data_IF_332947311390
#
_entry.id   IF_332947311390
#
_cell.length_a   1.000
_cell.length_b   1.000
_cell.length_c   1.000
_cell.angle_alpha   90.00
_cell.angle_beta   90.00
_cell.angle_gamma   90.00
#
_symmetry.space_group_name_H-M   'P 1'
#
loop_
_entity.id
_entity.type
_entity.pdbx_description
1 polymer ?
#
# COMPACT_ATOMS: atom_id res chain seq x y z
N UNK A 1 -31.28 24.86 -19.28
CA UNK A 1 -30.52 24.26 -18.29
C UNK A 1 -31.41 23.51 -17.22
N UNK A 2 -31.23 22.30 -16.83
CA UNK A 2 -31.87 21.93 -15.60
C UNK A 2 -31.57 22.54 -14.41
N UNK A 3 -33.22 22.85 -13.58
CA UNK A 3 -32.95 23.62 -12.16
C UNK A 3 -32.52 22.17 -11.24
N UNK A 4 -31.27 22.28 -10.85
CA UNK A 4 -30.87 21.48 -10.07
C UNK A 4 -31.31 21.90 -8.60
N UNK A 5 -32.18 21.37 -7.78
CA UNK A 5 -32.69 21.53 -6.20
C UNK A 5 -31.73 21.44 -5.66
N UNK A 6 -31.74 22.32 -4.16
CA UNK A 6 -31.11 21.95 -3.02
C UNK A 6 -30.48 20.93 -2.51
N UNK A 7 -31.56 20.30 -2.44
CA UNK A 7 -31.37 18.74 -2.01
C UNK A 7 -30.84 17.90 -2.92
N UNK A 8 -31.14 17.52 -4.38
CA UNK A 8 -29.89 17.29 -5.31
C UNK A 8 -28.57 17.36 -4.69
N UNK A 9 -28.07 18.46 -4.38
CA UNK A 9 -26.73 19.00 -4.29
C UNK A 9 -26.45 18.10 -3.14
N UNK A 10 -27.17 18.24 -2.27
CA UNK A 10 -26.43 17.47 -0.86
C UNK A 10 -26.43 16.23 -1.10
N UNK A 11 -27.32 15.17 -1.56
CA UNK A 11 -27.18 14.10 -1.91
C UNK A 11 -25.88 13.76 -2.48
N UNK A 12 -25.95 14.55 -3.62
CA UNK A 12 -24.47 14.56 -4.48
C UNK A 12 -23.14 14.92 -3.68
N UNK A 13 -23.11 15.76 -2.48
CA UNK A 13 -22.50 16.34 -2.23
C UNK A 13 -21.94 15.13 -0.97
N UNK A 14 -23.22 14.22 -0.36
CA UNK A 14 -22.50 13.23 0.82
C UNK A 14 -21.83 12.00 -0.05
N UNK A 15 -22.64 11.59 -1.08
CA UNK A 15 -21.88 10.79 -2.27
C UNK A 15 -20.24 10.81 -2.49
N UNK A 16 -20.00 12.09 -3.12
CA UNK A 16 -18.70 12.22 -3.10
C UNK A 16 -18.05 12.53 -1.77
N UNK A 17 -18.68 12.54 -0.70
CA UNK A 17 -17.52 12.16 0.39
C UNK A 17 -17.71 11.10 0.97
N UNK A 18 -18.40 10.12 0.63
CA UNK A 18 -18.66 8.72 0.94
C UNK A 18 -17.39 7.93 -0.56
N UNK A 19 -17.68 9.11 -1.71
CA UNK A 19 -16.08 8.18 -2.76
C UNK A 19 -14.91 8.28 -2.02
N UNK A 20 -14.88 9.60 -1.44
CA UNK A 20 -13.21 9.96 -0.85
C UNK A 20 -13.27 9.19 0.32
N UNK A 21 -14.12 8.87 1.49
CA UNK A 21 -13.62 7.97 2.35
C UNK A 21 -13.19 6.68 1.58
N UNK A 22 -14.13 6.04 0.96
CA UNK A 22 -13.79 4.84 0.06
C UNK A 22 -11.97 4.59 -0.16
N UNK A 23 -12.25 5.72 -1.39
CA UNK A 23 -10.45 5.81 -2.01
C UNK A 23 -8.99 5.58 -1.22
N UNK A 24 -10.00 7.24 0.31
CA UNK A 24 -8.88 7.16 1.25
C UNK A 24 -8.25 5.13 2.11
N UNK A 25 -9.50 5.05 2.33
CA UNK A 25 -9.91 3.31 2.90
C UNK A 25 -8.94 2.76 2.17
N UNK A 26 -8.96 2.48 0.55
CA UNK A 26 -8.57 1.77 -0.42
C UNK A 26 -7.13 1.97 -0.49
N UNK A 27 -6.54 3.21 -0.66
CA UNK A 27 -5.44 3.56 -0.59
C UNK A 27 -4.72 3.51 0.57
N UNK A 28 -5.05 2.78 2.24
CA UNK A 28 -4.34 2.48 2.97
C UNK A 28 -4.52 1.04 2.80
N UNK A 29 -5.52 0.32 2.62
CA UNK A 29 -5.28 -1.21 2.61
C UNK A 29 -3.95 -1.34 1.57
N UNK A 30 -4.10 -0.69 0.42
CA UNK A 30 -3.26 -1.20 -0.47
C UNK A 30 -1.97 -1.04 -0.21
N UNK A 31 -1.61 -0.01 0.68
CA UNK A 31 -0.09 0.75 1.50
C UNK A 31 0.39 -0.29 2.10
N UNK A 32 -0.56 -1.02 2.98
CA UNK A 32 -0.27 -1.61 4.00
C UNK A 32 -0.23 -3.46 3.26
N UNK A 33 -0.72 -3.94 2.44
CA UNK A 33 -0.50 -4.88 1.91
C UNK A 33 0.92 -4.40 0.85
N UNK A 34 0.97 -3.84 0.42
CA UNK A 34 2.78 -3.76 -0.26
C UNK A 34 3.28 -3.73 0.77
N UNK A 35 3.91 -3.18 2.11
CA UNK A 35 4.82 -3.50 3.02
C UNK A 35 4.42 -4.87 3.83
N UNK A 36 3.52 -5.59 3.55
CA UNK A 36 3.43 -7.04 4.23
C UNK A 36 4.10 -7.19 2.55
N UNK A 37 4.21 -7.26 1.51
CA UNK A 37 4.88 -8.14 0.93
C UNK A 37 6.13 -7.94 0.34
N UNK A 38 6.94 -6.41 1.29
CA UNK A 38 8.33 -5.87 0.96
C UNK A 38 9.06 -7.00 1.88
N UNK A 39 8.26 -7.17 3.41
CA UNK A 39 8.68 -7.55 4.64
C UNK A 39 9.03 -8.79 4.07
N UNK A 40 8.06 -9.54 3.05
CA UNK A 40 8.54 -11.22 3.20
C UNK A 40 9.31 -11.62 2.49
N UNK A 41 9.31 -10.61 0.94
CA UNK A 41 10.44 -10.43 0.03
C UNK A 41 11.32 -10.32 0.34
N UNK A 42 11.86 -9.37 1.32
CA UNK A 42 13.47 -9.17 2.33
C UNK A 42 13.67 -10.51 3.41
N UNK A 43 12.74 -10.99 4.01
CA UNK A 43 12.69 -12.31 4.76
C UNK A 43 13.22 -13.48 3.33
N UNK A 44 12.54 -13.68 2.78
CA UNK A 44 12.68 -15.10 1.64
C UNK A 44 14.54 -14.25 1.09
N UNK A 45 14.69 -13.41 0.55
CA UNK A 45 15.91 -12.66 0.37
C UNK A 45 16.85 -13.02 0.67
N UNK A 46 17.04 -12.72 2.11
CA UNK A 46 17.66 -13.39 3.35
C UNK A 46 17.72 -14.49 3.39
N UNK A 47 17.04 -15.58 3.39
CA UNK A 47 17.01 -16.82 3.54
C UNK A 47 17.64 -17.78 2.23
N UNK A 48 17.56 -16.91 0.93
CA UNK A 48 17.96 -17.38 0.25
C UNK A 48 19.47 -17.13 0.23
N UNK A 49 19.98 -15.79 0.14
CA UNK A 49 21.70 -15.52 0.39
C UNK A 49 21.95 -16.19 1.67
N UNK A 50 21.62 -16.57 2.91
CA UNK A 50 22.06 -17.44 3.61
C UNK A 50 22.39 -18.60 3.32
N UNK A 51 21.74 -19.39 2.57
CA UNK A 51 21.72 -20.57 1.92
C UNK A 51 23.19 -21.17 0.63
N UNK A 52 23.32 -19.21 0.02
CA UNK A 52 24.23 -19.34 -1.20
C UNK A 52 25.23 -18.72 -0.69
N UNK A 53 25.79 -18.35 0.02
CA UNK A 53 26.46 -17.34 0.82
C UNK A 53 27.18 -17.12 2.07
N UNK A 54 26.16 -18.00 2.89
CA UNK A 54 26.61 -18.22 4.54
C UNK A 54 26.34 -16.51 5.29
N UNK A 55 26.07 -17.07 6.30
CA UNK A 55 25.15 -16.08 7.20
C UNK A 55 26.50 -14.28 7.21
N UNK A 56 28.00 -14.65 7.26
CA UNK A 56 29.15 -14.14 7.37
C UNK A 56 29.09 -13.17 6.05
N UNK A 57 28.91 -14.04 4.90
CA UNK A 57 29.25 -12.89 3.53
C UNK A 57 27.98 -12.60 3.11
N UNK A 58 26.71 -12.92 4.09
CA UNK A 58 25.62 -11.93 3.77
C UNK A 58 25.33 -10.57 4.16
N UNK A 59 25.71 -10.83 5.80
CA UNK A 59 26.49 -9.17 6.27
C UNK A 59 27.34 -8.45 5.84
N UNK A 60 28.09 -8.81 4.33
CA UNK A 60 28.92 -8.17 3.83
C UNK A 60 28.06 -7.49 2.26
N UNK A 61 27.06 -7.97 1.82
CA UNK A 61 26.15 -7.87 0.70
C UNK A 61 25.54 -6.91 1.26
N UNK A 62 24.85 -7.24 2.40
CA UNK A 62 23.73 -6.08 2.38
C UNK A 62 24.39 -4.89 3.55
N UNK A 63 25.35 -4.97 3.25
CA UNK A 63 26.03 -3.44 3.52
C UNK A 63 26.26 -2.61 2.34
N UNK A 64 26.35 -3.59 1.03
CA UNK A 64 26.52 -2.51 -0.35
C UNK A 64 25.65 -2.53 -1.24
N UNK A 65 24.43 -2.70 -0.65
CA UNK A 65 22.81 -2.50 -1.03
C UNK A 65 22.59 -1.10 -0.47
#
# INVERSE_FOLDING_TARGET
MRNVTIDEIKVEGCKLGDLQIIETLMSLAIKKMLGEHELKLNCFLKAVLAERHGLSELDQIEKQI
#
